data_IF_715787989063
#
_entry.id   IF_715787989063
#
_cell.length_a   1.000
_cell.length_b   1.000
_cell.length_c   1.000
_cell.angle_alpha   90.00
_cell.angle_beta   90.00
_cell.angle_gamma   90.00
#
_symmetry.space_group_name_H-M   'P 1'
#
loop_
_entity.id
_entity.type
_entity.pdbx_description
1 polymer ?
#
# COMPACT_ATOMS: atom_id res chain seq x y z
N UNK A 1 -4.60 10.65 51.44
CA UNK A 1 -5.54 9.25 51.05
C UNK A 1 -5.32 9.82 49.54
N UNK A 2 -4.12 9.09 48.99
CA UNK A 2 -3.69 10.12 47.50
C UNK A 2 -4.41 8.59 46.45
N UNK A 3 -5.03 9.42 45.90
CA UNK A 3 -5.46 8.38 44.72
C UNK A 3 -4.54 8.43 43.35
N UNK A 4 -4.72 6.71 43.26
CA UNK A 4 -3.97 6.58 41.51
C UNK A 4 -4.42 6.35 40.35
N UNK A 5 -3.40 7.20 39.53
CA UNK A 5 -4.19 7.69 38.32
C UNK A 5 -4.36 5.97 37.72
N UNK A 6 -5.45 5.38 37.02
CA UNK A 6 -5.92 4.16 37.06
C UNK A 6 -5.85 4.09 34.64
N UNK A 7 -4.55 2.96 34.88
CA UNK A 7 -4.29 3.20 33.31
C UNK A 7 -4.97 2.00 32.59
N UNK A 8 -5.99 3.04 31.69
CA UNK A 8 -7.04 2.58 30.80
C UNK A 8 -6.48 1.91 29.65
N UNK A 9 -5.99 0.12 29.71
CA UNK A 9 -5.81 -0.39 28.63
C UNK A 9 -6.88 -0.70 27.54
N UNK A 10 -6.87 0.12 26.57
CA UNK A 10 -8.27 0.04 25.64
C UNK A 10 -7.09 -0.87 24.38
N UNK A 11 -8.15 -2.16 23.90
CA UNK A 11 -7.37 -3.40 23.54
C UNK A 11 -7.28 -2.93 22.22
N UNK A 12 -6.43 -3.79 21.37
CA UNK A 12 -6.43 -3.44 20.07
C UNK A 12 -7.48 -3.93 19.27
N UNK A 13 -8.29 -3.48 18.12
CA UNK A 13 -9.08 -4.27 17.51
C UNK A 13 -8.34 -5.83 16.73
N UNK A 14 -8.67 -6.61 17.11
CA UNK A 14 -7.96 -7.73 15.91
C UNK A 14 -9.12 -7.78 14.35
N UNK A 15 -7.84 -8.11 13.51
CA UNK A 15 -7.88 -7.77 12.17
C UNK A 15 -9.39 -9.47 11.85
N UNK A 16 -10.58 -8.83 11.62
CA UNK A 16 -11.00 -9.18 11.46
C UNK A 16 -11.65 -9.09 9.83
N UNK A 17 -11.63 -10.33 9.10
CA UNK A 17 -12.04 -10.54 7.43
C UNK A 17 -12.32 -9.18 6.66
N UNK A 18 -10.94 -9.17 5.32
CA UNK A 18 -11.80 -8.64 4.28
C UNK A 18 -12.66 -9.21 3.35
N UNK A 19 -14.14 -8.37 4.05
CA UNK A 19 -15.97 -8.66 3.19
C UNK A 19 -15.68 -7.21 2.83
N UNK A 20 -15.45 -7.17 1.24
CA UNK A 20 -15.71 -6.15 0.67
C UNK A 20 -15.76 -4.49 1.12
N UNK A 21 -15.29 -3.81 0.38
CA UNK A 21 -15.56 -2.26 -0.24
C UNK A 21 -14.18 -1.85 -0.89
N UNK A 22 -13.85 -2.04 -2.12
CA UNK A 22 -12.79 -0.96 -2.70
C UNK A 22 -13.18 -1.41 -4.00
N UNK A 23 -13.83 -0.31 -4.90
CA UNK A 23 -13.83 -0.31 -6.49
C UNK A 23 -12.42 -0.11 -7.20
N UNK A 24 -11.36 -1.31 -6.71
CA UNK A 24 -10.17 -1.31 -7.88
C UNK A 24 -10.76 -1.41 -9.03
N UNK A 25 -10.30 -0.34 -9.97
CA UNK A 25 -10.56 -0.29 -11.25
C UNK A 25 -9.02 -0.73 -11.51
N UNK A 26 -8.66 -2.06 -12.46
CA UNK A 26 -8.27 -2.43 -13.50
C UNK A 26 -8.45 -2.16 -14.54
N UNK A 27 -7.84 -1.32 -15.53
CA UNK A 27 -8.32 -0.95 -16.78
C UNK A 27 -7.48 -2.62 -17.56
N UNK A 28 -8.81 -3.41 -17.42
CA UNK A 28 -8.61 -4.68 -18.30
C UNK A 28 -9.24 -4.75 -19.88
N UNK A 29 -9.08 -3.75 -20.44
CA UNK A 29 -9.34 -4.03 -21.78
C UNK A 29 -9.57 -5.50 -22.14
N UNK A 30 -10.23 -6.14 -21.75
CA UNK A 30 -10.69 -7.58 -22.79
C UNK A 30 -11.64 -7.22 -23.75
N UNK A 31 -10.84 -7.72 -24.90
CA UNK A 31 -11.23 -7.67 -26.27
C UNK A 31 -12.70 -8.48 -25.87
N UNK A 32 -13.52 -7.89 -26.35
CA UNK A 32 -15.17 -9.03 -26.31
C UNK A 32 -14.97 -9.73 -27.81
N UNK A 33 -14.13 -10.71 -27.50
CA UNK A 33 -14.30 -11.95 -28.76
C UNK A 33 -15.84 -12.77 -28.50
N UNK A 34 -16.52 -11.80 -29.13
CA UNK A 34 -18.16 -12.37 -29.02
C UNK A 34 -18.41 -13.89 -29.80
N UNK A 35 -18.14 -14.91 -28.62
CA UNK A 35 -18.62 -16.11 -29.20
C UNK A 35 -19.45 -16.57 -29.43
N UNK A 36 -20.22 -17.02 -30.62
CA UNK A 36 -21.84 -17.22 -31.13
C UNK A 36 -22.67 -17.45 -30.12
N UNK A 37 -23.93 -17.33 -29.34
CA UNK A 37 -24.81 -17.70 -29.06
C UNK A 37 -26.12 -17.88 -29.75
N UNK A 38 -26.12 -18.97 -30.17
CA UNK A 38 -27.15 -19.91 -30.95
C UNK A 38 -28.25 -20.40 -29.90
N UNK A 39 -29.62 -19.83 -29.90
CA UNK A 39 -30.89 -19.78 -28.99
C UNK A 39 -32.02 -20.11 -30.21
N UNK A 40 -32.45 -20.61 -30.84
CA UNK A 40 -33.70 -20.55 -31.65
C UNK A 40 -34.34 -21.28 -29.93
N UNK A 41 -35.66 -20.60 -29.66
CA UNK A 41 -36.90 -21.31 -29.17
C UNK A 41 -37.65 -19.50 -28.29
N UNK A 42 -38.57 -18.99 -29.52
CA UNK A 42 -39.84 -18.92 -28.77
C UNK A 42 -40.26 -17.78 -27.61
N UNK A 43 -40.19 -16.11 -27.98
CA UNK A 43 -41.54 -15.60 -27.24
C UNK A 43 -41.78 -14.10 -27.88
N UNK A 44 -42.59 -13.26 -28.62
CA UNK A 44 -43.04 -12.01 -29.10
C UNK A 44 -43.66 -11.11 -27.75
N UNK A 45 -42.37 -10.81 -26.93
CA UNK A 45 -42.22 -9.53 -26.21
C UNK A 45 -41.21 -8.33 -26.74
N UNK A 46 -41.40 -7.97 -27.73
CA UNK A 46 -40.77 -6.87 -28.45
C UNK A 46 -41.92 -5.45 -28.27
N UNK A 47 -41.77 -4.22 -27.74
CA UNK A 47 -41.98 -2.78 -27.70
C UNK A 47 -42.57 -2.69 -29.43
N UNK A 48 -44.06 -2.34 -29.55
CA UNK A 48 -44.34 -1.96 -31.25
C UNK A 48 -43.93 -1.17 -31.63
N UNK A 49 -42.92 -0.19 -30.85
CA UNK A 49 -42.70 0.76 -31.91
C UNK A 49 -41.23 0.97 -31.42
N UNK A 50 -40.33 0.31 -31.35
CA UNK A 50 -39.00 -0.30 -31.91
C UNK A 50 -38.27 -1.84 -33.24
N UNK A 51 -38.22 -1.04 -34.37
CA UNK A 51 -38.18 -1.96 -35.40
C UNK A 51 -36.63 -2.54 -35.17
N UNK A 52 -36.85 -3.94 -35.18
CA UNK A 52 -35.84 -4.40 -34.07
C UNK A 52 -34.32 -3.95 -35.39
N UNK A 53 -33.11 -3.66 -35.02
CA UNK A 53 -31.80 -3.38 -35.64
C UNK A 53 -31.70 -4.55 -36.91
N UNK A 54 -31.03 -4.69 -37.94
CA UNK A 54 -30.50 -5.61 -38.47
C UNK A 54 -29.58 -6.62 -38.13
N UNK A 55 -29.70 -8.10 -38.05
CA UNK A 55 -28.54 -9.01 -37.40
C UNK A 55 -27.03 -8.45 -38.14
N UNK A 56 -25.91 -7.80 -37.83
CA UNK A 56 -25.10 -8.25 -38.01
C UNK A 56 -24.27 -9.20 -38.42
N UNK A 57 -24.44 -9.42 -39.23
CA UNK A 57 -24.00 -10.90 -39.92
C UNK A 57 -22.24 -10.94 -39.66
N UNK A 58 -21.81 -11.97 -39.10
CA UNK A 58 -20.52 -12.87 -38.60
C UNK A 58 -19.27 -12.70 -39.66
N UNK A 59 -18.80 -11.35 -39.54
CA UNK A 59 -17.84 -10.54 -40.39
C UNK A 59 -16.35 -11.39 -39.81
N UNK A 60 -15.67 -11.81 -40.98
CA UNK A 60 -14.34 -12.23 -40.51
C UNK A 60 -13.34 -11.05 -39.87
N UNK A 61 -12.58 -11.27 -38.67
CA UNK A 61 -12.27 -10.29 -37.53
C UNK A 61 -11.25 -9.42 -38.77
N UNK A 62 -11.25 -8.15 -39.22
CA UNK A 62 -10.55 -7.32 -40.27
C UNK A 62 -9.26 -7.46 -39.27
N UNK A 63 -8.19 -7.29 -39.65
CA UNK A 63 -7.07 -7.46 -38.58
C UNK A 63 -6.97 -5.76 -37.60
N UNK A 64 -5.98 -5.48 -37.26
CA UNK A 64 -6.07 -4.15 -36.11
C UNK A 64 -6.00 -2.54 -36.96
N UNK A 65 -6.66 -1.76 -36.99
CA UNK A 65 -7.00 -0.89 -37.76
C UNK A 65 -6.05 0.36 -37.85
N UNK A 66 -4.80 -0.48 -36.71
CA UNK A 66 -3.61 0.84 -36.47
C UNK A 66 -2.65 0.83 -37.82
N UNK A 67 -2.53 1.90 -37.91
CA UNK A 67 -2.05 2.09 -38.94
C UNK A 67 -0.48 3.29 -38.52
N UNK A 68 0.61 2.50 -38.40
CA UNK A 68 2.01 3.69 -38.00
C UNK A 68 1.67 4.85 -38.29
N UNK A 69 2.34 5.96 -37.33
CA UNK A 69 2.22 7.03 -37.95
C UNK A 69 2.68 7.87 -38.48
N UNK A 70 3.84 6.89 -39.04
CA UNK A 70 4.74 7.18 -40.34
C UNK A 70 4.53 6.73 -41.91
N UNK A 71 2.98 6.31 -41.77
CA UNK A 71 3.12 4.94 -42.95
C UNK A 71 2.73 6.37 -43.96
N UNK A 72 2.87 6.05 -45.30
CA UNK A 72 2.78 7.18 -46.71
C UNK A 72 1.26 7.38 -46.82
N UNK A 73 0.11 6.83 -46.18
CA UNK A 73 -1.21 6.90 -46.24
C UNK A 73 -1.73 7.74 -44.84
N UNK A 74 -1.24 8.54 -44.31
CA UNK A 74 -1.60 9.28 -42.95
C UNK A 74 -1.30 10.47 -43.27
N UNK A 75 -1.96 11.27 -43.58
CA UNK A 75 -1.31 12.27 -43.83
C UNK A 75 -1.37 13.69 -42.90
N UNK A 76 -0.75 13.77 -42.08
CA UNK A 76 -0.69 14.32 -40.45
C UNK A 76 -0.50 15.79 -41.11
N UNK A 77 -1.01 16.45 -41.20
CA UNK A 77 -1.44 17.96 -41.93
C UNK A 77 -1.34 18.88 -40.94
N UNK A 78 -0.89 20.08 -40.37
CA UNK A 78 -1.41 21.22 -39.69
C UNK A 78 -2.29 21.89 -40.19
N UNK A 79 -3.37 21.27 -39.93
CA UNK A 79 -4.61 21.86 -40.86
C UNK A 79 -5.00 23.01 -40.55
N UNK A 80 -4.90 24.31 -41.14
CA UNK A 80 -5.03 25.68 -40.17
C UNK A 80 -6.96 25.35 -40.78
N UNK A 81 -7.48 25.48 -39.41
CA UNK A 81 -9.08 25.52 -39.43
C UNK A 81 -9.71 27.19 -39.54
N UNK A 82 -10.42 27.17 -40.46
CA UNK A 82 -11.10 28.46 -40.76
C UNK A 82 -12.36 29.02 -39.69
N UNK A 83 -12.96 30.07 -39.69
CA UNK A 83 -13.32 30.77 -38.29
C UNK A 83 -14.41 30.45 -38.55
N UNK A 84 -15.22 30.05 -39.58
CA UNK A 84 -16.31 28.64 -39.76
C UNK A 84 -16.34 27.41 -39.28
N UNK A 85 -15.23 26.82 -39.39
CA UNK A 85 -15.18 25.25 -38.97
C UNK A 85 -15.75 24.85 -37.71
N UNK A 86 -16.96 23.64 -38.14
CA UNK A 86 -17.99 23.46 -37.29
C UNK A 86 -17.38 22.70 -35.89
N UNK A 87 -15.58 22.49 -36.01
CA UNK A 87 -14.65 21.79 -34.71
C UNK A 87 -14.23 22.73 -34.27
N UNK A 88 -14.37 23.76 -34.56
CA UNK A 88 -14.07 24.80 -33.74
C UNK A 88 -15.23 26.00 -32.47
N UNK A 89 -16.49 25.50 -33.58
CA UNK A 89 -17.72 25.49 -32.86
C UNK A 89 -18.40 25.03 -32.01
N UNK A 90 -17.75 23.98 -31.57
CA UNK A 90 -18.07 23.53 -29.92
C UNK A 90 -17.96 24.17 -29.10
N UNK A 91 -18.62 24.10 -27.98
CA UNK A 91 -18.04 25.48 -26.75
C UNK A 91 -17.50 24.71 -25.85
N UNK A 92 -15.89 25.66 -26.41
CA UNK A 92 -14.76 25.20 -25.64
C UNK A 92 -15.05 25.69 -24.33
N UNK A 93 -14.20 25.05 -23.66
CA UNK A 93 -13.83 26.29 -22.27
C UNK A 93 -13.04 27.49 -22.48
N UNK A 94 -13.63 28.37 -21.70
CA UNK A 94 -12.61 30.59 -22.27
C UNK A 94 -11.49 29.64 -22.03
N UNK A 95 -10.59 30.61 -22.83
CA UNK A 95 -9.16 30.41 -23.21
C UNK A 95 -9.04 30.82 -20.67
N UNK A 96 -9.46 31.43 -20.85
CA UNK A 96 -9.37 32.05 -18.60
C UNK A 96 -10.17 30.90 -18.15
N UNK A 97 -10.87 30.40 -18.09
CA UNK A 97 -11.07 28.80 -17.21
C UNK A 97 -10.24 28.02 -17.50
N UNK A 98 -9.89 27.67 -18.70
CA UNK A 98 -8.64 26.72 -18.89
C UNK A 98 -7.25 27.25 -18.09
N UNK A 99 -7.03 28.77 -18.06
CA UNK A 99 -6.03 29.13 -17.37
C UNK A 99 -6.02 28.79 -15.74
N UNK A 100 -7.46 29.15 -15.42
CA UNK A 100 -7.62 28.88 -13.66
C UNK A 100 -7.24 27.58 -13.60
N UNK A 101 -7.92 26.73 -14.51
CA UNK A 101 -7.74 25.17 -14.17
C UNK A 101 -6.60 24.55 -14.33
N UNK A 102 -5.47 24.93 -14.65
CA UNK A 102 -4.16 24.96 -15.02
C UNK A 102 -3.34 25.63 -14.01
N UNK A 103 -4.47 26.45 -12.65
CA UNK A 103 -3.68 27.39 -11.81
C UNK A 103 -3.45 26.64 -10.61
N UNK A 104 -5.12 26.11 -10.71
CA UNK A 104 -5.37 25.11 -9.72
C UNK A 104 -4.87 23.70 -9.81
N UNK A 105 -4.42 23.53 -10.49
CA UNK A 105 -4.11 22.30 -10.49
C UNK A 105 -2.48 22.18 -10.01
N UNK A 106 -1.78 23.46 -10.67
CA UNK A 106 -0.34 23.29 -10.11
C UNK A 106 -0.18 23.65 -8.46
N UNK A 107 -1.53 24.70 -8.37
CA UNK A 107 -1.50 25.18 -6.80
C UNK A 107 -1.48 23.85 -6.01
N UNK A 108 -2.95 22.71 -6.05
CA UNK A 108 -3.13 21.51 -5.84
C UNK A 108 -1.71 20.70 -5.44
N UNK A 109 -1.05 20.39 -6.62
CA UNK A 109 0.31 19.82 -6.48
C UNK A 109 1.03 20.49 -5.18
N UNK A 110 1.50 22.11 -5.54
CA UNK A 110 2.40 22.52 -4.68
C UNK A 110 1.52 22.14 -2.89
N UNK A 111 0.49 21.62 -3.28
CA UNK A 111 -0.57 22.18 -1.31
C UNK A 111 0.11 20.30 -0.66
N UNK A 112 0.07 19.58 -1.92
CA UNK A 112 -0.06 18.14 -1.75
C UNK A 112 1.98 17.96 -1.29
N UNK A 113 2.56 18.72 -2.34
CA UNK A 113 4.37 18.51 -2.28
C UNK A 113 4.27 19.09 -0.40
N UNK A 114 3.87 20.47 0.24
CA UNK A 114 4.03 20.49 0.91
C UNK A 114 3.79 19.37 2.39
N UNK A 115 2.32 19.22 1.99
CA UNK A 115 1.87 18.30 3.40
C UNK A 115 2.67 16.96 3.10
N UNK A 116 3.20 16.23 2.32
CA UNK A 116 4.27 15.25 2.29
C UNK A 116 5.38 15.60 2.84
N UNK A 117 5.95 16.36 2.82
CA UNK A 117 6.84 17.36 3.30
C UNK A 117 6.92 17.20 4.64
N UNK A 118 5.52 17.94 5.13
CA UNK A 118 5.10 18.03 6.81
C UNK A 118 5.47 16.52 7.06
N UNK A 119 4.52 15.37 6.22
CA UNK A 119 4.64 14.28 7.25
C UNK A 119 5.76 13.54 7.20
N UNK A 120 6.84 13.94 6.02
CA UNK A 120 8.00 13.46 6.15
C UNK A 120 9.13 13.85 7.26
N UNK A 121 9.32 15.11 7.60
CA UNK A 121 9.80 16.01 9.14
C UNK A 121 8.75 15.07 10.25
N UNK A 122 7.80 14.52 10.42
CA UNK A 122 7.23 14.64 11.58
C UNK A 122 7.63 12.72 11.72
N UNK A 123 7.91 12.20 10.89
CA UNK A 123 8.13 10.85 10.96
C UNK A 123 10.08 11.26 11.22
N UNK A 124 10.57 11.56 10.60
CA UNK A 124 11.74 11.60 11.14
C UNK A 124 12.03 12.04 12.59
N UNK A 125 11.22 13.19 12.91
CA UNK A 125 11.47 13.39 15.07
C UNK A 125 11.18 12.16 15.58
N UNK A 126 9.58 11.45 14.79
CA UNK A 126 9.32 10.40 15.65
C UNK A 126 10.34 9.23 15.71
N UNK A 127 11.32 9.29 14.62
CA UNK A 127 12.05 8.46 14.39
C UNK A 127 13.46 8.49 15.36
N UNK A 128 13.92 9.66 15.28
CA UNK A 128 14.90 10.31 16.27
C UNK A 128 14.29 9.97 17.95
N UNK A 129 13.25 9.92 17.80
CA UNK A 129 12.59 9.47 19.25
C UNK A 129 13.00 8.18 19.91
N UNK A 130 12.31 7.50 19.01
CA UNK A 130 12.80 5.97 18.87
C UNK A 130 13.98 5.27 19.30
N UNK A 131 15.39 5.96 18.19
CA UNK A 131 16.19 5.70 18.25
C UNK A 131 17.06 6.63 19.97
N UNK A 132 17.00 7.27 20.44
CA UNK A 132 17.26 7.57 21.29
C UNK A 132 16.64 6.74 23.04
N UNK A 133 15.34 6.35 22.72
CA UNK A 133 15.16 5.25 23.59
C UNK A 133 15.78 3.77 23.52
N UNK A 134 16.05 3.71 21.94
CA UNK A 134 16.68 2.74 21.57
C UNK A 134 18.43 2.24 22.54
N UNK A 135 18.73 3.63 22.66
CA UNK A 135 19.89 3.59 22.82
C UNK A 135 20.63 3.74 24.58
N UNK A 136 19.27 4.44 25.35
CA UNK A 136 19.15 4.16 26.59
C UNK A 136 18.59 1.95 26.88
N UNK A 137 18.05 1.80 26.44
CA UNK A 137 17.95 0.51 26.47
C UNK A 137 19.14 -0.52 26.06
N UNK A 138 19.88 -0.21 25.19
CA UNK A 138 21.04 -0.72 24.81
C UNK A 138 21.98 -0.76 25.93
N UNK A 139 22.25 0.72 26.66
CA UNK A 139 22.54 0.60 27.45
C UNK A 139 22.63 0.47 28.48
N UNK A 140 21.23 0.20 29.16
CA UNK A 140 20.84 -0.45 30.38
C UNK A 140 21.24 -2.22 30.30
N UNK A 141 20.82 -2.60 29.13
CA UNK A 141 20.82 -3.82 28.79
C UNK A 141 22.30 -4.56 28.45
N UNK A 142 23.36 -3.61 28.04
CA UNK A 142 24.73 -3.45 28.76
C UNK A 142 25.17 -3.91 29.94
N UNK A 143 24.32 -2.59 30.49
CA UNK A 143 24.94 -2.69 32.32
C UNK A 143 24.58 -3.83 32.79
N UNK A 144 23.55 -4.43 32.51
CA UNK A 144 22.83 -5.78 32.87
C UNK A 144 23.25 -6.91 32.93
N UNK A 145 23.57 -6.66 31.55
CA UNK A 145 24.96 -8.11 31.03
C UNK A 145 26.33 -7.81 32.27
N UNK A 146 26.55 -6.94 32.08
CA UNK A 146 28.06 -6.69 32.71
C UNK A 146 28.02 -7.11 34.01
N UNK A 147 26.90 -6.59 34.56
CA UNK A 147 26.29 -6.69 36.36
C UNK A 147 26.34 -8.38 36.50
N UNK A 148 25.67 -8.81 35.97
CA UNK A 148 25.48 -10.25 36.00
C UNK A 148 26.35 -11.37 35.51
N UNK A 149 27.64 -10.37 34.35
CA UNK A 149 28.78 -11.35 34.31
C UNK A 149 30.01 -11.37 35.55
N UNK A 150 29.85 -9.91 36.20
CA UNK A 150 30.60 -10.08 37.34
C UNK A 150 30.60 -10.48 38.62
N UNK A 151 28.74 -10.47 38.77
CA UNK A 151 28.12 -11.64 39.78
C UNK A 151 28.36 -12.99 39.61
N UNK A 152 28.24 -13.58 38.48
CA UNK A 152 28.53 -15.04 38.37
C UNK A 152 30.31 -15.45 38.21
N UNK A 153 30.72 -14.36 37.95
CA UNK A 153 32.76 -14.48 37.90
C UNK A 153 32.56 -14.83 39.30
N UNK A 154 32.87 -13.51 40.40
CA UNK A 154 32.61 -13.39 41.80
C UNK A 154 31.91 -14.37 42.47
N UNK A 155 30.95 -15.11 42.34
CA UNK A 155 30.22 -16.31 42.64
C UNK A 155 30.52 -17.71 42.09
N UNK A 156 31.40 -17.94 41.61
CA UNK A 156 32.42 -18.91 40.77
C UNK A 156 33.63 -18.85 42.04
N UNK A 157 34.08 -18.31 42.22
CA UNK A 157 35.49 -17.47 42.58
C UNK A 157 35.12 -17.62 44.34
N UNK A 158 33.84 -17.58 45.03
CA UNK A 158 33.67 -17.85 46.33
C UNK A 158 33.19 -19.23 46.74
N UNK A 159 32.42 -19.66 46.07
CA UNK A 159 32.12 -21.03 46.06
C UNK A 159 33.10 -21.83 46.05
N UNK A 160 34.15 -21.89 45.07
CA UNK A 160 35.51 -22.72 44.98
C UNK A 160 36.43 -23.11 46.20
N UNK A 161 36.29 -21.71 46.76
CA UNK A 161 36.88 -21.51 48.20
C UNK A 161 36.94 -22.11 49.21
N UNK A 162 35.48 -22.42 49.06
CA UNK A 162 35.21 -23.36 50.84
C UNK A 162 35.03 -25.03 50.50
N UNK A 163 35.34 -25.30 49.34
CA UNK A 163 35.65 -26.56 48.70
C UNK A 163 36.62 -27.97 48.87
N UNK A 164 38.02 -27.11 49.51
CA UNK A 164 39.22 -28.38 49.08
C UNK A 164 39.47 -27.89 50.96
N UNK A 165 38.88 -28.52 51.87
CA UNK A 165 39.60 -28.80 53.46
C UNK A 165 38.96 -30.37 53.60
N UNK A 166 38.06 -31.26 53.43
CA UNK A 166 37.30 -32.04 54.10
C UNK A 166 37.76 -33.01 53.12
N UNK A 167 39.04 -34.00 53.40
CA UNK A 167 39.28 -35.08 52.96
C UNK A 167 40.10 -35.68 54.19
N UNK A 168 39.37 -35.65 55.07
CA UNK A 168 40.06 -36.35 56.46
C UNK A 168 38.98 -37.66 57.51
N UNK A 169 39.50 -39.17 56.30
CA UNK A 169 38.92 -40.04 57.41
C UNK A 169 37.85 -40.46 57.70
N UNK A 170 36.87 -40.63 57.45
CA UNK A 170 35.73 -41.60 58.22
C UNK A 170 36.28 -42.97 58.28
N UNK A 171 37.06 -43.62 59.41
CA UNK A 171 37.46 -44.65 59.82
C UNK A 171 35.83 -45.79 59.91
N UNK A 172 35.62 -46.61 59.13
CA UNK A 172 34.49 -47.64 59.24
C UNK A 172 35.13 -48.91 60.53
N UNK A 173 34.16 -48.58 61.60
CA UNK A 173 33.80 -49.58 62.76
C UNK A 173 33.42 -50.85 61.81
N UNK A 174 34.56 -51.79 62.21
CA UNK A 174 33.71 -53.19 61.82
C UNK A 174 33.30 -54.35 63.49
N UNK A 175 32.55 -54.23 63.73
CA UNK A 175 31.65 -55.08 64.55
C UNK A 175 31.71 -56.69 64.34
N UNK A 176 32.51 -57.53 65.08
CA UNK A 176 32.47 -58.92 64.83
C UNK A 176 31.49 -59.61 65.69
#
# INVERSE_FOLDING_TARGET
>A
MSAQPQVTITPYPSATEYGDRRPSYPDDMSSTSSSSSISDQDHPKGDPMLQPRPRLGSRKSSGTIIIPRDSPNVELKEEEYDDGDARTMSPRRSSEEIEKMGQDARQALIEQAKALQASLMEIVDRVEVVKNEHEKLEGGNRFLQSYIGELMQTSKITSTGAGKGAKGKGKGRIIK
#
